data_IF_402039037266
#
_entry.id   IF_402039037266
#
_cell.length_a   1.000
_cell.length_b   1.000
_cell.length_c   1.000
_cell.angle_alpha   90.00
_cell.angle_beta   90.00
_cell.angle_gamma   90.00
#
_symmetry.space_group_name_H-M   'P 1'
#
loop_
_entity.id
_entity.type
_entity.pdbx_description
1 polymer ?
#
# COMPACT_ATOMS: atom_id res chain seq x y z
N UNK A 1 -1.04 10.72 2.86
CA UNK A 1 -1.47 9.20 3.34
C UNK A 1 -0.48 8.37 4.05
N UNK A 2 0.40 7.33 3.24
CA UNK A 2 1.54 6.92 3.07
C UNK A 2 2.28 7.24 4.65
N UNK A 3 2.88 8.57 4.49
CA UNK A 3 3.35 8.84 5.54
C UNK A 3 2.61 8.68 7.26
N UNK A 4 1.19 9.06 7.21
CA UNK A 4 0.59 8.81 8.19
C UNK A 4 -0.01 7.56 8.76
N UNK A 5 -0.22 6.62 7.82
CA UNK A 5 -0.21 5.31 7.87
C UNK A 5 1.02 4.68 8.45
N UNK A 6 2.18 5.15 8.42
CA UNK A 6 3.52 4.52 9.03
C UNK A 6 3.71 5.16 10.27
N UNK A 7 3.25 6.13 10.11
CA UNK A 7 3.62 6.69 11.68
C UNK A 7 2.88 5.89 12.76
N UNK A 8 1.28 5.17 12.60
CA UNK A 8 0.84 4.50 13.58
C UNK A 8 1.36 2.97 13.39
N UNK A 9 2.09 2.86 12.39
CA UNK A 9 2.23 1.02 12.82
C UNK A 9 3.73 0.84 13.68
N UNK A 10 4.70 2.30 13.49
CA UNK A 10 5.55 2.50 14.31
C UNK A 10 5.26 2.56 15.71
N UNK A 11 4.37 3.73 16.24
CA UNK A 11 3.74 3.71 17.18
C UNK A 11 2.99 2.42 17.79
N UNK A 12 1.84 1.49 17.17
CA UNK A 12 1.50 0.56 17.54
C UNK A 12 2.71 -0.96 17.59
N UNK A 13 4.03 -0.99 16.58
CA UNK A 13 5.26 -1.80 17.14
C UNK A 13 5.96 -1.51 18.30
N UNK A 14 5.80 -0.19 18.74
CA UNK A 14 6.77 0.52 20.12
C UNK A 14 5.73 -0.45 21.35
N UNK A 15 4.73 0.23 21.55
CA UNK A 15 3.86 -0.24 22.15
C UNK A 15 3.27 -1.54 22.64
N UNK A 16 3.13 -2.59 21.31
CA UNK A 16 3.48 -4.40 21.37
C UNK A 16 4.72 -4.85 21.69
N UNK A 17 6.32 -4.07 21.71
CA UNK A 17 7.26 -4.23 21.91
C UNK A 17 7.39 -4.56 23.46
N UNK A 18 7.39 -3.44 24.48
CA UNK A 18 6.47 -3.21 25.96
C UNK A 18 5.84 -4.31 26.57
N UNK A 19 5.00 -4.24 25.61
CA UNK A 19 4.15 -5.66 26.43
C UNK A 19 4.73 -7.20 25.89
N UNK A 20 5.64 -7.40 24.84
CA UNK A 20 6.04 -8.82 24.69
C UNK A 20 7.60 -8.89 25.54
N UNK A 21 8.01 -7.38 26.18
CA UNK A 21 9.15 -7.91 26.81
C UNK A 21 8.88 -8.66 28.41
N UNK A 22 7.42 -7.80 28.88
CA UNK A 22 7.01 -8.11 30.25
C UNK A 22 6.27 -9.26 30.22
N UNK A 23 5.96 -10.22 29.37
CA UNK A 23 5.31 -11.45 29.34
C UNK A 23 5.83 -12.81 28.23
N UNK A 24 6.92 -12.41 27.52
CA UNK A 24 7.31 -13.47 26.28
C UNK A 24 8.70 -13.71 26.09
N UNK A 25 9.30 -12.77 27.21
CA UNK A 25 11.00 -12.98 26.93
C UNK A 25 10.94 -12.32 25.21
N UNK A 26 12.55 -12.13 25.43
CA UNK A 26 13.22 -11.44 24.05
C UNK A 26 12.90 -12.71 22.85
N UNK A 27 12.88 -14.03 23.40
CA UNK A 27 13.15 -14.66 21.91
C UNK A 27 11.84 -14.95 21.13
N UNK A 28 10.58 -14.89 22.04
CA UNK A 28 9.63 -14.40 21.64
C UNK A 28 9.07 -13.52 20.32
N UNK A 29 9.89 -12.68 20.61
CA UNK A 29 9.99 -11.27 20.21
C UNK A 29 10.50 -11.33 18.60
N UNK A 30 11.97 -11.67 18.93
CA UNK A 30 12.90 -12.04 17.48
C UNK A 30 12.21 -13.09 16.53
N UNK A 31 11.42 -14.10 17.40
CA UNK A 31 10.41 -15.01 16.37
C UNK A 31 9.23 -14.63 15.53
N UNK A 32 9.03 -13.66 16.48
CA UNK A 32 7.63 -12.94 15.53
C UNK A 32 7.79 -12.08 14.53
N UNK A 33 9.35 -11.56 15.24
CA UNK A 33 9.59 -10.79 13.86
C UNK A 33 9.83 -10.96 12.62
N UNK A 34 10.63 -12.56 12.96
CA UNK A 34 11.07 -13.03 11.84
C UNK A 34 10.18 -13.59 10.85
N UNK A 35 9.43 -14.53 11.61
CA UNK A 35 8.18 -14.96 10.88
C UNK A 35 6.87 -14.05 10.06
N UNK A 36 7.06 -12.81 10.84
CA UNK A 36 5.94 -11.54 9.96
C UNK A 36 6.72 -11.58 8.62
N UNK A 37 7.90 -11.19 9.10
CA UNK A 37 9.18 -10.63 7.99
C UNK A 37 8.96 -11.59 6.95
N UNK A 38 9.41 -12.79 7.15
CA UNK A 38 9.25 -13.93 6.23
C UNK A 38 7.56 -14.07 5.23
N UNK A 39 6.81 -13.54 5.83
CA UNK A 39 5.30 -13.49 5.45
C UNK A 39 5.49 -12.43 4.46
N UNK A 40 5.45 -11.43 4.87
CA UNK A 40 5.80 -10.27 4.16
C UNK A 40 6.53 -10.49 3.01
N UNK A 41 7.52 -10.76 2.59
CA UNK A 41 8.33 -11.17 1.95
C UNK A 41 7.42 -12.35 0.34
N UNK A 42 6.69 -13.44 0.82
CA UNK A 42 5.94 -13.79 0.32
C UNK A 42 4.76 -12.88 -0.45
N UNK A 43 4.34 -12.38 0.19
CA UNK A 43 3.48 -10.84 -0.73
C UNK A 43 3.88 -9.97 -1.49
N UNK A 44 5.46 -9.73 -1.09
CA UNK A 44 6.04 -8.82 -1.82
C UNK A 44 6.70 -9.49 -3.00
N UNK A 45 7.11 -10.84 -3.18
CA UNK A 45 6.94 -11.46 -4.69
C UNK A 45 6.12 -11.68 -5.41
N UNK A 46 5.03 -11.98 -4.59
CA UNK A 46 3.47 -11.91 -5.35
C UNK A 46 2.98 -10.33 -6.07
N UNK A 47 3.55 -9.28 -5.48
CA UNK A 47 3.14 -7.83 -5.66
C UNK A 47 4.55 -7.72 -7.04
N UNK A 48 5.72 -8.27 -6.72
CA UNK A 48 6.82 -8.44 -7.80
C UNK A 48 6.38 -8.62 -9.24
N UNK A 49 5.55 -10.19 -8.97
CA UNK A 49 5.07 -10.67 -10.22
C UNK A 49 3.93 -9.98 -11.18
N UNK A 50 3.19 -8.86 -10.03
CA UNK A 50 2.17 -8.06 -10.31
C UNK A 50 3.00 -7.01 -11.03
N UNK A 51 3.30 -6.13 -10.30
CA UNK A 51 4.20 -5.14 -11.00
C UNK A 51 4.81 -5.11 -12.20
N UNK A 52 5.31 -6.76 -12.38
CA UNK A 52 5.67 -6.28 -14.05
C UNK A 52 4.88 -7.12 -15.10
N UNK A 53 3.24 -7.11 -14.85
CA UNK A 53 2.56 -6.80 -15.73
C UNK A 53 1.49 -5.72 -15.84
N UNK A 54 1.74 -4.87 -14.93
CA UNK A 54 1.12 -3.75 -14.64
C UNK A 54 1.79 -2.73 -14.12
N UNK A 55 1.81 -1.01 -15.40
CA UNK A 55 2.54 -0.06 -14.51
C UNK A 55 1.72 0.26 -13.42
N UNK A 56 2.18 -0.19 -12.05
CA UNK A 56 1.59 0.66 -11.08
C UNK A 56 1.86 1.98 -10.50
N UNK A 57 2.48 2.56 -11.53
CA UNK A 57 2.06 4.43 -11.60
C UNK A 57 1.43 5.25 -12.31
N UNK A 58 0.18 4.78 -13.00
CA UNK A 58 -0.92 5.39 -13.88
C UNK A 58 -2.22 5.18 -12.84
N UNK A 59 -1.89 4.86 -11.44
CA UNK A 59 -3.16 5.03 -11.09
C UNK A 59 -4.05 6.21 -10.36
N UNK A 60 -5.33 6.12 -10.55
CA UNK A 60 -5.92 7.60 -10.73
C UNK A 60 -6.23 8.19 -11.75
N UNK A 61 -4.82 9.17 -12.05
CA UNK A 61 -4.78 9.98 -12.64
C UNK A 61 -4.85 9.58 -14.44
N UNK A 62 -4.43 8.07 -14.54
CA UNK A 62 -4.98 7.73 -16.12
C UNK A 62 -6.61 7.92 -16.31
N UNK A 63 -6.93 7.62 -15.14
CA UNK A 63 -8.77 7.42 -15.30
C UNK A 63 -9.02 8.21 -15.39
N UNK A 64 -8.67 9.76 -14.62
CA UNK A 64 -9.01 11.01 -14.60
C UNK A 64 -9.09 11.88 -15.75
N UNK A 65 -7.52 11.59 -16.31
CA UNK A 65 -7.40 12.12 -17.62
C UNK A 65 -8.22 11.52 -19.19
N UNK A 66 -8.45 10.26 -19.10
CA UNK A 66 -9.49 9.67 -19.34
C UNK A 66 -10.77 9.85 -19.34
N UNK A 67 -11.15 10.16 -18.43
CA UNK A 67 -12.78 10.86 -18.33
C UNK A 67 -13.20 11.71 -18.35
N UNK A 68 -12.23 13.01 -18.00
CA UNK A 68 -11.84 14.51 -18.60
C UNK A 68 -12.04 14.75 -20.08
N UNK A 69 -10.75 13.89 -20.53
CA UNK A 69 -11.04 14.01 -21.84
C UNK A 69 -12.33 13.53 -22.86
N UNK A 70 -13.07 12.40 -22.19
CA UNK A 70 -14.08 11.98 -23.06
C UNK A 70 -15.17 12.86 -22.56
N UNK A 71 -15.35 13.52 -21.55
CA UNK A 71 -16.30 14.91 -21.18
C UNK A 71 -16.16 15.98 -22.51
N UNK A 72 -14.95 16.38 -22.16
CA UNK A 72 -14.57 17.68 -23.24
C UNK A 72 -15.40 17.18 -24.37
N UNK A 73 -14.83 16.04 -25.12
CA UNK A 73 -15.41 15.69 -26.69
C UNK A 73 -16.85 15.87 -26.84
N UNK A 74 -17.43 15.12 -25.74
CA UNK A 74 -18.98 15.20 -25.48
C UNK A 74 -19.56 16.69 -25.55
N UNK A 75 -18.75 17.59 -24.78
CA UNK A 75 -19.62 18.88 -24.41
C UNK A 75 -19.19 19.62 -26.27
N UNK A 76 -18.58 19.36 -26.52
CA UNK A 76 -17.96 19.92 -27.83
C UNK A 76 -18.68 19.76 -29.31
N UNK A 77 -19.11 18.58 -29.25
CA UNK A 77 -20.19 17.86 -30.18
C UNK A 77 -21.63 18.06 -29.80
N UNK A 78 -21.77 18.52 -28.33
CA UNK A 78 -23.32 19.41 -28.02
C UNK A 78 -22.91 20.53 -28.35
N UNK A 79 -22.45 21.30 -28.17
CA UNK A 79 -22.36 22.84 -28.63
C UNK A 79 -22.22 23.35 -30.39
N UNK A 80 -22.00 22.51 -30.76
CA UNK A 80 -21.41 22.36 -32.24
C UNK A 80 -23.17 21.92 -33.32
N UNK A 81 -24.14 21.70 -32.04
CA UNK A 81 -25.37 21.33 -32.85
C UNK A 81 -26.31 22.35 -32.49
#
# INVERSE_FOLDING_TARGET
GLAFSNIGILSNTSATFQTVLQRGGPVIMLLCWNIAAGFMICVALSLAETCSMYPESGGLYYWVFELVHNRSNSKTKAATR
#
